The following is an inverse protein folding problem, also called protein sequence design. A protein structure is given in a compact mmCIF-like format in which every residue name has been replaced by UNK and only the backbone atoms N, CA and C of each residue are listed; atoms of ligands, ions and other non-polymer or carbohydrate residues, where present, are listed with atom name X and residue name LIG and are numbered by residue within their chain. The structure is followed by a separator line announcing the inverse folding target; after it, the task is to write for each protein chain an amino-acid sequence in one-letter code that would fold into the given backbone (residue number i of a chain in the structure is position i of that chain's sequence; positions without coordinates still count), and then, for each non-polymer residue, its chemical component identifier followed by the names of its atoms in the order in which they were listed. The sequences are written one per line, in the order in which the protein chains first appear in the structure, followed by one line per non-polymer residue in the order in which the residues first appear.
data_IF_815303965281
#
_entry.id   IF_815303965281
#
_cell.length_a   1.000
_cell.length_b   1.000
_cell.length_c   1.000
_cell.angle_alpha   90.00
_cell.angle_beta   90.00
_cell.angle_gamma   90.00
#
_symmetry.space_group_name_H-M   'P 1'
#
loop_
_entity.id
_entity.type
_entity.pdbx_description
1 polymer ?
#
# COMPACT_ATOMS: atom_id res chain seq x y z
N UNK A 1 13.32 -14.40 -39.93
CA UNK A 1 11.60 -13.80 -38.86
C UNK A 1 12.22 -14.16 -37.48
N UNK A 2 11.42 -12.96 -37.24
CA UNK A 2 11.64 -13.18 -35.29
C UNK A 2 12.84 -13.06 -34.33
N UNK A 3 13.96 -11.91 -34.66
CA UNK A 3 14.60 -11.56 -33.51
C UNK A 3 13.85 -11.50 -32.26
N UNK A 4 13.96 -12.08 -31.04
CA UNK A 4 13.57 -11.88 -29.48
C UNK A 4 14.48 -10.33 -29.42
N UNK A 5 13.81 -9.18 -28.99
CA UNK A 5 14.04 -8.21 -28.25
C UNK A 5 14.59 -8.51 -26.88
N UNK A 6 16.09 -8.48 -26.52
CA UNK A 6 16.79 -8.50 -25.20
C UNK A 6 16.13 -7.37 -24.43
N UNK A 7 15.28 -8.03 -23.74
CA UNK A 7 15.43 -7.32 -22.50
C UNK A 7 16.20 -7.73 -21.41
N UNK A 8 16.79 -6.59 -21.56
CA UNK A 8 17.82 -5.88 -20.47
C UNK A 8 17.68 -6.13 -18.70
N UNK A 9 18.18 -7.20 -18.33
CA UNK A 9 18.49 -7.47 -17.24
C UNK A 9 17.77 -6.04 -16.09
N UNK A 10 16.12 -6.38 -16.10
CA UNK A 10 15.61 -5.05 -15.17
C UNK A 10 16.35 -5.60 -13.96
N UNK A 11 16.80 -4.30 -12.81
CA UNK A 11 17.54 -4.60 -12.09
C UNK A 11 16.51 -4.62 -10.78
N UNK A 12 16.76 -5.44 -10.13
CA UNK A 12 15.97 -5.90 -8.56
C UNK A 12 15.62 -5.07 -7.53
N UNK A 13 14.51 -5.37 -6.63
CA UNK A 13 14.52 -4.45 -5.83
C UNK A 13 15.67 -4.89 -4.29
N UNK A 14 15.96 -3.86 -3.78
CA UNK A 14 15.94 -2.43 -3.65
C UNK A 14 16.63 -1.91 -4.34
N UNK A 15 16.41 -0.62 -5.13
CA UNK A 15 17.24 -0.05 -5.74
C UNK A 15 16.96 1.70 -5.09
N UNK A 16 18.02 1.98 -4.65
CA UNK A 16 17.44 3.88 -3.89
C UNK A 16 18.23 4.90 -5.11
N UNK A 17 17.46 5.58 -5.47
CA UNK A 17 17.50 6.85 -6.06
C UNK A 17 18.11 6.61 -7.57
N UNK A 18 17.47 5.68 -7.98
CA UNK A 18 17.40 5.24 -9.56
C UNK A 18 16.01 4.66 -9.96
N UNK A 19 15.44 5.37 -11.31
CA UNK A 19 13.99 4.75 -11.25
C UNK A 19 14.26 3.37 -11.84
N UNK A 20 13.30 2.16 -11.77
CA UNK A 20 13.08 1.58 -12.22
C UNK A 20 11.97 0.67 -12.50
N UNK A 21 12.44 0.42 -14.30
CA UNK A 21 11.18 0.48 -15.04
C UNK A 21 10.39 -0.95 -14.43
N UNK A 22 9.49 -1.25 -14.33
CA UNK A 22 8.72 -2.52 -13.71
C UNK A 22 7.51 -3.10 -14.88
N UNK A 23 6.47 -2.55 -14.98
CA UNK A 23 6.26 -2.97 -16.49
C UNK A 23 6.13 -2.02 -17.71
N UNK A 24 5.01 -2.04 -18.16
CA UNK A 24 4.88 -0.61 -19.70
C UNK A 24 4.26 0.55 -19.07
N UNK A 25 3.38 0.43 -18.03
CA UNK A 25 3.07 1.24 -17.48
C UNK A 25 3.81 2.07 -16.53
N UNK A 26 4.03 1.32 -15.94
CA UNK A 26 4.80 1.53 -14.65
C UNK A 26 5.96 1.72 -14.17
N UNK A 27 6.67 2.54 -13.51
CA UNK A 27 7.81 2.68 -12.99
C UNK A 27 7.92 3.17 -11.64
N UNK A 28 9.11 2.95 -10.86
CA UNK A 28 9.06 2.62 -9.01
C UNK A 28 10.59 3.58 -8.83
N UNK A 29 10.48 4.93 -8.16
CA UNK A 29 11.22 5.43 -7.40
C UNK A 29 11.55 4.95 -5.82
N UNK A 30 12.40 4.10 -5.59
CA UNK A 30 12.41 4.07 -4.17
C UNK A 30 12.94 4.92 -3.08
N UNK A 31 12.37 5.50 -2.03
CA UNK A 31 12.62 6.81 -0.83
C UNK A 31 13.54 5.99 -0.52
N UNK A 32 14.67 6.49 0.14
CA UNK A 32 15.47 6.23 1.16
C UNK A 32 15.05 6.37 2.83
N UNK A 33 14.09 5.70 3.12
CA UNK A 33 13.60 5.85 4.02
C UNK A 33 13.16 4.43 5.00
N UNK A 34 14.46 3.53 5.33
CA UNK A 34 13.81 2.16 5.58
C UNK A 34 14.12 2.07 6.86
N UNK A 35 12.68 1.22 7.66
CA UNK A 35 12.37 0.67 8.98
C UNK A 35 12.00 -0.03 9.26
N UNK A 36 11.22 -0.01 10.14
CA UNK A 36 10.27 -1.33 10.37
C UNK A 36 9.14 -1.41 9.53
N UNK A 37 8.80 -0.07 9.64
CA UNK A 37 7.30 0.22 9.09
C UNK A 37 7.55 -0.06 7.57
N UNK A 38 8.42 0.54 6.95
CA UNK A 38 8.53 0.82 5.81
C UNK A 38 9.57 -0.35 4.50
N UNK A 39 9.94 -0.85 5.84
CA UNK A 39 10.75 -2.27 4.96
C UNK A 39 11.92 -1.42 4.78
N UNK A 40 12.59 -1.43 3.24
CA UNK A 40 13.89 -1.18 2.32
C UNK A 40 13.48 0.98 2.08
N UNK A 41 11.97 1.06 1.96
CA UNK A 41 11.86 2.56 1.92
C UNK A 41 10.30 2.33 1.06
N UNK A 42 9.67 3.36 1.06
CA UNK A 42 8.30 4.12 0.52
C UNK A 42 8.98 3.67 -0.98
N UNK A 43 8.00 2.79 -1.94
CA UNK A 43 7.76 2.71 -3.42
C UNK A 43 6.93 4.22 -3.80
N UNK A 44 7.80 5.06 -4.57
CA UNK A 44 7.07 6.33 -5.23
C UNK A 44 6.96 5.42 -6.67
N UNK A 45 5.47 5.54 -7.33
CA UNK A 45 5.19 4.75 -7.93
C UNK A 45 4.89 5.77 -9.38
N UNK A 46 5.48 5.54 -10.68
CA UNK A 46 5.37 6.43 -11.84
C UNK A 46 4.54 6.23 -12.73
N UNK A 47 3.23 6.27 -12.90
CA UNK A 47 2.65 5.45 -14.05
C UNK A 47 2.80 6.55 -15.21
N UNK A 48 2.68 5.98 -16.79
CA UNK A 48 2.21 6.91 -17.68
C UNK A 48 2.03 5.53 -19.04
N UNK A 49 1.00 6.11 -20.11
CA UNK A 49 1.26 4.96 -21.32
C UNK A 49 2.11 5.44 -21.81
N UNK A 50 2.85 4.33 -22.59
CA UNK A 50 4.34 4.61 -23.63
C UNK A 50 4.64 5.70 -24.55
N UNK A 51 3.11 6.60 -25.05
CA UNK A 51 3.32 7.53 -25.36
C UNK A 51 3.23 8.98 -25.03
N UNK A 52 2.77 8.54 -23.60
CA UNK A 52 2.11 9.70 -23.31
C UNK A 52 3.66 10.52 -22.30
N UNK A 53 3.58 11.87 -22.91
CA UNK A 53 4.66 13.14 -22.04
C UNK A 53 5.03 13.63 -20.67
N UNK A 54 3.17 13.04 -20.01
CA UNK A 54 3.13 13.29 -18.33
C UNK A 54 3.18 12.32 -17.44
N UNK A 55 3.30 11.64 -16.31
CA UNK A 55 3.45 10.97 -15.43
C UNK A 55 2.11 11.38 -14.42
N UNK A 56 1.29 10.20 -14.06
CA UNK A 56 0.42 10.38 -13.00
C UNK A 56 1.65 9.61 -11.58
N UNK A 57 1.73 10.05 -10.64
CA UNK A 57 2.87 10.03 -9.43
C UNK A 57 1.73 9.64 -8.16
N UNK A 58 1.82 8.30 -7.82
CA UNK A 58 1.45 7.36 -6.60
C UNK A 58 2.22 7.40 -5.46
N UNK A 59 1.68 8.05 -4.55
CA UNK A 59 2.61 7.95 -3.05
C UNK A 59 3.72 9.11 -3.06
N UNK A 60 4.26 10.40 -3.05
CA UNK A 60 5.36 11.15 -3.67
C UNK A 60 6.33 10.86 -2.58
N UNK A 61 5.89 10.30 -1.27
CA UNK A 61 6.92 9.73 -0.84
C UNK A 61 6.84 10.31 0.92
N UNK A 62 7.95 10.40 1.90
CA UNK A 62 7.86 11.14 3.15
C UNK A 62 8.86 13.00 2.25
N UNK A 63 8.26 13.47 3.37
CA UNK A 63 9.05 15.06 3.41
C UNK A 63 10.66 15.34 2.71
N UNK A 64 11.15 14.45 2.09
CA UNK A 64 12.19 14.56 1.68
C UNK A 64 12.60 15.22 0.63
N UNK A 65 13.39 16.06 0.31
CA UNK A 65 13.17 17.17 -0.58
C UNK A 65 14.59 17.16 -1.73
N UNK A 66 15.41 15.81 -1.84
CA UNK A 66 16.31 14.85 -2.51
C UNK A 66 15.58 13.99 -3.11
N UNK A 67 14.54 13.02 -2.36
CA UNK A 67 13.39 12.49 -3.26
C UNK A 67 12.32 13.04 -4.19
N UNK A 68 11.73 14.28 -3.83
CA UNK A 68 11.04 14.93 -4.55
C UNK A 68 11.43 16.05 -5.50
N UNK A 69 12.65 16.32 -5.68
CA UNK A 69 13.58 16.80 -6.65
C UNK A 69 13.75 15.73 -7.39
N UNK A 70 14.10 14.37 -7.40
CA UNK A 70 14.15 13.07 -8.36
C UNK A 70 13.40 12.78 -8.75
N UNK A 71 11.56 12.60 -8.02
CA UNK A 71 10.74 12.48 -8.74
C UNK A 71 10.53 13.48 -10.11
N UNK A 72 10.64 14.92 -9.41
CA UNK A 72 10.20 15.40 -10.46
C UNK A 72 10.83 16.14 -11.88
N UNK A 73 12.16 15.89 -11.71
CA UNK A 73 13.12 15.55 -12.48
C UNK A 73 12.86 14.27 -13.45
N UNK A 74 12.13 13.74 -13.27
CA UNK A 74 11.81 12.51 -14.37
C UNK A 74 11.50 13.03 -15.27
N UNK A 75 10.57 13.70 -15.08
CA UNK A 75 9.30 14.58 -16.07
C UNK A 75 8.41 15.40 -15.93
N UNK A 76 7.39 15.41 -16.83
CA UNK A 76 6.29 16.48 -15.91
C UNK A 76 5.09 15.97 -15.61
N UNK A 77 4.30 16.57 -14.63
CA UNK A 77 3.15 15.55 -13.38
C UNK A 77 1.88 16.10 -13.93
N UNK A 78 1.45 14.85 -14.26
CA UNK A 78 -0.51 15.39 -14.55
C UNK A 78 -1.34 15.50 -13.55
N UNK A 79 -0.90 14.65 -12.71
CA UNK A 79 -1.43 14.60 -10.98
C UNK A 79 -0.82 13.51 -9.99
N UNK A 80 -1.11 13.71 -8.78
CA UNK A 80 -0.78 13.08 -7.71
C UNK A 80 -1.73 12.14 -7.34
N UNK A 81 -1.58 10.97 -6.91
CA UNK A 81 -2.44 9.95 -6.19
C UNK A 81 -1.96 9.64 -5.04
N UNK A 82 -2.75 9.63 -3.77
CA UNK A 82 -2.69 9.28 -2.50
C UNK A 82 -3.18 7.79 -2.40
N UNK A 83 -2.70 6.62 -2.05
CA UNK A 83 -3.10 5.29 -1.43
C UNK A 83 -3.90 5.51 -0.20
N UNK A 84 -3.09 6.37 1.23
CA UNK A 84 -3.91 6.32 1.88
C UNK A 84 -3.21 8.19 2.97
N UNK A 85 -2.81 8.07 3.82
CA UNK A 85 -2.76 9.42 4.99
C UNK A 85 -1.11 9.37 5.90
N UNK A 86 -0.94 8.12 5.61
CA UNK A 86 0.13 7.70 6.44
C UNK A 86 1.32 8.59 5.99
N UNK A 87 2.31 9.36 6.78
CA UNK A 87 3.08 10.39 6.85
C UNK A 87 4.45 9.92 5.45
N UNK A 88 4.57 8.94 5.20
CA UNK A 88 5.86 8.35 4.46
C UNK A 88 5.11 7.92 3.26
N UNK A 89 3.91 7.98 2.88
CA UNK A 89 3.58 8.19 1.36
C UNK A 89 2.91 9.49 1.27
N UNK A 90 2.23 10.36 2.00
CA UNK A 90 1.38 11.73 1.91
C UNK A 90 2.34 13.20 2.51
N UNK A 91 3.23 12.85 3.34
CA UNK A 91 3.84 14.23 3.93
C UNK A 91 4.39 14.96 2.83
N UNK A 92 5.23 14.74 2.06
CA UNK A 92 5.53 15.19 0.70
C UNK A 92 4.69 15.63 -0.36
N UNK A 93 3.41 15.06 -0.55
CA UNK A 93 2.44 15.76 -1.53
C UNK A 93 2.06 16.79 -1.78
N UNK A 94 1.92 17.50 -0.84
CA UNK A 94 1.62 18.92 -1.14
C UNK A 94 2.96 20.00 -1.45
N UNK A 95 4.07 20.04 -0.74
CA UNK A 95 5.31 20.34 -1.27
C UNK A 95 5.60 19.71 -3.06
N UNK A 96 5.17 18.75 -3.46
CA UNK A 96 5.49 18.04 -4.64
C UNK A 96 4.80 18.61 -5.67
N UNK A 97 3.29 18.86 -5.15
CA UNK A 97 2.64 18.87 -6.15
C UNK A 97 2.74 20.23 -6.38
N UNK A 98 3.05 21.31 -5.18
CA UNK A 98 3.34 22.86 -5.74
C UNK A 98 4.66 23.08 -6.53
N UNK A 99 5.70 22.27 -6.37
CA UNK A 99 6.57 21.80 -7.23
C UNK A 99 6.50 22.10 -8.42
N UNK A 100 5.91 20.59 -8.71
CA UNK A 100 5.14 20.18 -9.90
C UNK A 100 3.97 20.82 -10.82
N UNK A 101 3.45 21.54 -10.15
CA UNK A 101 2.08 22.61 -10.70
C UNK A 101 1.22 21.45 -11.20
N UNK A 102 1.04 20.27 -10.25
CA UNK A 102 0.23 19.36 -10.64
C UNK A 102 -0.85 19.39 -9.37
N UNK A 103 -2.09 19.13 -8.88
CA UNK A 103 -3.61 18.58 -7.97
C UNK A 103 -2.74 17.23 -7.13
N UNK A 104 -2.97 17.31 -6.08
CA UNK A 104 -3.31 16.15 -5.18
C UNK A 104 -4.54 15.65 -5.19
N UNK A 105 -4.56 14.34 -5.42
CA UNK A 105 -6.30 13.56 -4.64
C UNK A 105 -6.08 11.99 -3.92
N UNK A 106 -6.90 12.32 -2.87
CA UNK A 106 -6.64 11.32 -1.77
C UNK A 106 -8.65 11.71 -1.70
N UNK A 107 -8.43 10.08 -0.60
CA UNK A 107 -9.63 10.07 0.05
C UNK A 107 -10.36 11.15 0.81
N UNK A 108 -9.11 10.80 2.14
CA UNK A 108 -9.07 12.08 3.21
C UNK A 108 -9.09 13.42 2.36
N UNK A 109 -9.57 14.24 2.60
CA UNK A 109 -10.21 15.64 2.22
C UNK A 109 -8.57 16.69 2.60
N UNK A 110 -8.24 16.32 3.95
CA UNK A 110 -6.87 16.50 4.21
C UNK A 110 -5.70 16.86 3.66
N UNK A 111 -5.91 15.99 2.62
CA UNK A 111 -4.28 16.05 2.02
C UNK A 111 -4.96 15.84 0.55
N UNK A 112 -6.15 16.57 -0.13
CA UNK A 112 -6.11 17.33 -1.03
C UNK A 112 -5.63 18.42 -1.44
N UNK A 113 -5.45 18.86 -2.92
CA UNK A 113 -4.91 19.81 -3.26
C UNK A 113 -5.16 19.94 -4.89
N UNK A 114 -6.14 21.13 -4.89
CA UNK A 114 -5.94 22.17 -6.54
C UNK A 114 -6.94 20.99 -7.20
N UNK A 115 -7.45 20.05 -7.01
CA UNK A 115 -8.50 19.03 -7.05
C UNK A 115 -9.55 18.37 -6.86
N UNK A 116 -10.54 18.20 -7.48
CA UNK A 116 -11.67 16.88 -6.07
C UNK A 116 -10.87 16.10 -6.04
N UNK A 117 -11.73 15.49 -4.68
CA UNK A 117 -11.01 14.01 -4.12
C UNK A 117 -11.13 13.07 -4.64
N UNK A 118 -10.77 11.74 -4.23
CA UNK A 118 -11.36 10.39 -4.46
C UNK A 118 -11.98 9.52 -4.09
N UNK A 119 -13.47 8.69 -4.26
CA UNK A 119 -13.49 7.98 -4.15
C UNK A 119 -14.01 6.06 -4.59
N UNK A 120 -14.28 5.72 -4.00
CA UNK A 120 -14.65 4.06 -4.06
C UNK A 120 -15.09 4.02 -5.77
N UNK A 121 -14.57 3.10 -6.52
CA UNK A 121 -15.17 2.79 -8.07
C UNK A 121 -14.88 4.49 -8.62
N UNK A 122 -14.06 5.30 -8.19
CA UNK A 122 -14.20 6.27 -9.72
C UNK A 122 -13.12 5.36 -10.59
N UNK A 123 -12.78 6.58 -11.79
CA UNK A 123 -11.97 6.05 -12.98
C UNK A 123 -11.75 7.64 -13.28
N UNK A 124 -10.03 7.31 -13.00
CA UNK A 124 -8.96 8.23 -13.61
C UNK A 124 -8.67 8.10 -14.97
N UNK A 125 -8.75 8.87 -15.86
CA UNK A 125 -8.21 8.82 -17.10
C UNK A 125 -6.84 10.16 -17.04
N UNK A 126 -5.65 9.58 -16.76
CA UNK A 126 -4.67 10.55 -16.74
C UNK A 126 -3.04 9.73 -17.52
N UNK A 127 -2.09 10.86 -18.07
CA UNK A 127 -0.95 10.49 -18.63
C UNK A 127 -1.44 9.16 -19.80
N UNK A 128 -2.37 9.02 -20.32
CA UNK A 128 -3.07 7.91 -21.05
C UNK A 128 -3.30 7.08 -20.57
N UNK A 129 -3.42 6.54 -19.19
CA UNK A 129 -4.04 5.16 -18.88
C UNK A 129 -5.72 5.98 -17.98
N UNK A 130 -6.28 4.87 -18.11
CA UNK A 130 -7.16 4.54 -16.97
C UNK A 130 -6.56 3.81 -15.75
N UNK A 131 -6.81 4.46 -14.65
CA UNK A 131 -6.98 3.78 -13.01
C UNK A 131 -8.58 3.63 -12.42
N UNK A 132 -8.66 2.71 -12.07
CA UNK A 132 -9.88 2.37 -11.24
C UNK A 132 -9.68 2.42 -10.19
N UNK A 133 -9.72 3.01 -9.23
CA UNK A 133 -10.11 3.52 -7.90
C UNK A 133 -10.89 2.47 -6.82
N UNK A 134 -9.99 1.94 -6.47
CA UNK A 134 -10.98 0.38 -4.82
C UNK A 134 -10.79 0.95 -3.89
N UNK A 135 -11.91 1.33 -2.96
CA UNK A 135 -11.78 1.42 -1.71
C UNK A 135 -11.01 0.63 -1.03
N UNK A 136 -10.14 0.32 0.00
CA UNK A 136 -9.83 -0.70 0.71
C UNK A 136 -9.61 -0.51 1.93
N UNK A 137 -10.59 -0.03 2.58
CA UNK A 137 -10.01 0.57 4.10
C UNK A 137 -9.69 -0.87 4.87
N UNK A 138 -9.24 -0.65 5.85
CA UNK A 138 -8.34 -1.44 6.66
C UNK A 138 -7.21 -1.36 7.69
N UNK A 139 -6.20 -1.06 6.62
CA UNK A 139 -5.03 -0.88 7.10
C UNK A 139 -5.18 1.23 7.89
N UNK A 140 -5.69 1.95 6.77
CA UNK A 140 -6.22 2.93 7.29
C UNK A 140 -7.76 3.02 6.56
N UNK A 141 -8.95 4.08 7.50
CA UNK A 141 -10.00 4.30 7.32
C UNK A 141 -10.27 4.62 5.61
N UNK A 142 -8.67 5.66 4.79
CA UNK A 142 -8.69 6.07 4.15
C UNK A 142 -7.99 5.46 2.68
N UNK A 143 -7.72 4.08 3.23
CA UNK A 143 -6.30 3.24 2.15
C UNK A 143 -7.02 2.85 0.83
N UNK A 144 -6.52 3.41 -0.61
CA UNK A 144 -7.23 3.11 -1.89
C UNK A 144 -6.35 1.90 -2.47
N UNK A 145 -6.89 1.58 -3.01
CA UNK A 145 -5.36 0.54 -4.39
C UNK A 145 -6.44 1.00 -5.93
N UNK A 146 -5.66 1.17 -6.75
CA UNK A 146 -5.65 1.50 -8.00
C UNK A 146 -5.17 -0.04 -8.84
N UNK A 147 -6.06 -0.41 -9.43
CA UNK A 147 -5.80 -0.86 -10.65
C UNK A 147 -5.59 -0.19 -11.86
N UNK A 148 -4.49 -0.33 -12.62
CA UNK A 148 -4.02 0.03 -13.84
C UNK A 148 -4.10 -0.50 -15.53
N UNK A 149 -5.30 -0.22 -16.44
CA UNK A 149 -5.80 -1.08 -17.09
C UNK A 149 -6.15 -2.71 -17.28
N UNK A 150 -6.46 -2.99 -15.69
CA UNK A 150 -6.48 -4.03 -16.04
C UNK A 150 -5.12 -5.47 -15.59
N UNK A 151 -4.44 -5.01 -15.61
CA UNK A 151 -2.58 -5.71 -15.69
C UNK A 151 -2.03 -5.77 -14.45
N UNK A 152 -2.31 -4.54 -13.61
CA UNK A 152 -1.56 -4.26 -12.52
C UNK A 152 -2.26 -3.66 -11.22
N UNK A 153 -2.21 -3.85 -10.04
CA UNK A 153 -2.60 -2.82 -8.67
C UNK A 153 -1.72 -2.54 -7.94
N UNK A 154 -1.40 -1.31 -7.53
CA UNK A 154 -1.07 -0.43 -7.28
C UNK A 154 -1.93 -0.81 -5.63
N UNK A 155 -1.37 -0.99 -4.67
CA UNK A 155 -1.68 -1.43 -3.25
C UNK A 155 -1.63 -1.11 -1.77
N UNK A 156 -0.39 -0.04 -2.03
CA UNK A 156 -0.04 1.46 -0.66
C UNK A 156 0.04 -0.02 0.47
N UNK A 157 -0.45 0.15 1.46
CA UNK A 157 -0.14 -0.35 2.07
C UNK A 157 -1.30 -1.87 3.14
N UNK A 158 -2.15 -1.65 1.59
CA UNK A 158 -3.18 -3.27 2.29
C UNK A 158 -2.66 -4.33 1.83
N UNK A 159 -1.66 -4.81 0.62
CA UNK A 159 -0.60 -5.57 0.54
C UNK A 159 0.78 -5.22 0.03
N UNK A 160 1.73 -5.46 1.37
CA UNK A 160 3.03 -5.72 0.84
C UNK A 160 4.05 -6.98 0.11
N UNK A 161 4.94 -6.23 -0.51
CA UNK A 161 5.79 -7.24 -1.20
C UNK A 161 6.41 -8.44 -0.51
N UNK A 162 6.69 -8.30 0.98
CA UNK A 162 7.27 -8.93 1.90
C UNK A 162 6.05 -8.65 3.18
N UNK A 163 6.06 -9.50 4.03
CA UNK A 163 5.56 -10.08 5.23
C UNK A 163 4.00 -9.07 5.14
N UNK A 164 3.49 -8.77 6.33
CA UNK A 164 2.11 -8.65 6.40
C UNK A 164 1.88 -7.08 6.97
N UNK A 165 0.80 -6.29 6.43
CA UNK A 165 0.98 -5.03 7.05
C UNK A 165 0.59 -5.18 8.47
N UNK A 166 0.50 -3.70 8.96
CA UNK A 166 0.00 -3.41 10.45
C UNK A 166 -1.63 -2.88 10.41
N UNK A 167 -2.55 -3.90 10.97
CA UNK A 167 -4.17 -3.32 11.36
C UNK A 167 -4.29 -2.51 12.65
N UNK A 168 -4.18 -1.99 12.96
CA UNK A 168 -4.09 -0.91 14.14
C UNK A 168 -5.68 -0.18 14.05
N UNK A 169 -6.48 -0.23 15.37
CA UNK A 169 -7.53 0.13 16.01
C UNK A 169 -7.16 1.56 16.50
N UNK A 170 -8.18 2.65 16.40
CA UNK A 170 -9.44 2.58 15.88
C UNK A 170 -9.51 2.74 14.24
N UNK A 171 -8.53 3.22 13.53
CA UNK A 171 -8.33 3.79 12.41
C UNK A 171 -8.33 2.53 11.49
N UNK A 172 -7.50 1.84 11.55
CA UNK A 172 -7.65 0.44 10.98
C UNK A 172 -8.31 -0.45 11.73
N UNK A 173 -9.31 -1.03 10.92
CA UNK A 173 -10.05 -2.19 11.32
C UNK A 173 -10.22 -3.45 10.22
N UNK A 174 -10.09 -4.60 11.36
CA UNK A 174 -10.09 -5.79 10.55
C UNK A 174 -10.87 -6.54 9.90
N UNK A 175 -12.48 -6.10 10.43
CA UNK A 175 -13.53 -6.32 9.04
C UNK A 175 -13.67 -6.24 7.72
N UNK A 176 -13.09 -4.82 7.84
CA UNK A 176 -12.84 -3.61 6.51
C UNK A 176 -11.49 -4.02 5.47
N UNK A 177 -10.82 -4.61 6.84
CA UNK A 177 -9.51 -5.42 6.12
C UNK A 177 -9.72 -6.66 5.40
N UNK A 178 -10.58 -6.80 6.20
CA UNK A 178 -10.83 -9.21 5.35
C UNK A 178 -11.64 -8.85 4.24
N UNK A 179 -12.71 -7.62 3.73
CA UNK A 179 -13.29 -7.42 2.63
C UNK A 179 -12.45 -6.89 1.72
N UNK A 180 -11.82 -5.98 2.43
CA UNK A 180 -10.64 -5.23 1.07
C UNK A 180 -9.55 -6.60 0.65
N UNK A 181 -9.31 -7.16 1.42
CA UNK A 181 -8.44 -8.47 0.94
C UNK A 181 -9.68 -9.39 -0.31
N UNK A 182 -10.32 -9.86 0.19
CA UNK A 182 -11.59 -10.85 -0.38
C UNK A 182 -11.58 -9.84 -1.86
N UNK A 183 -12.13 -8.52 -1.68
CA UNK A 183 -11.92 -7.72 -3.14
C UNK A 183 -11.03 -8.00 -3.88
N UNK A 184 -9.66 -7.97 -3.33
CA UNK A 184 -8.50 -7.78 -3.91
C UNK A 184 -8.02 -9.49 -4.54
N UNK A 185 -8.96 -10.54 -3.91
CA UNK A 185 -8.71 -11.39 -4.01
C UNK A 185 -8.88 -11.87 -5.46
N UNK A 186 -10.72 -11.16 -5.80
CA UNK A 186 -11.34 -11.62 -6.92
C UNK A 186 -10.80 -10.99 -8.23
N UNK A 187 -9.42 -10.16 -7.94
CA UNK A 187 -9.26 -9.43 -9.22
C UNK A 187 -8.38 -10.89 -10.10
N UNK A 188 -8.35 -10.37 -11.32
CA UNK A 188 -7.71 -11.44 -12.89
C UNK A 188 -6.79 -11.91 -12.38
N UNK A 189 -6.70 -12.99 -12.74
CA UNK A 189 -5.19 -13.70 -12.68
C UNK A 189 -4.39 -13.39 -13.20
N UNK A 190 -2.93 -13.13 -12.58
CA UNK A 190 -1.71 -12.46 -13.36
C UNK A 190 -2.09 -10.94 -12.83
N UNK A 191 -2.54 -10.11 -12.14
CA UNK A 191 -2.88 -8.92 -12.05
C UNK A 191 -1.57 -8.77 -10.64
N UNK A 192 -0.37 -8.51 -11.28
CA UNK A 192 0.97 -7.98 -10.61
C UNK A 192 0.71 -6.84 -9.58
N UNK A 193 1.13 -6.66 -8.31
CA UNK A 193 0.81 -6.13 -7.24
C UNK A 193 2.18 -5.30 -7.19
N UNK A 194 1.78 -3.78 -6.90
CA UNK A 194 2.47 -2.86 -6.83
C UNK A 194 2.59 -2.07 -5.25
N UNK A 195 3.19 -2.75 -4.75
CA UNK A 195 2.92 -2.34 -3.34
C UNK A 195 3.42 -1.08 -2.83
N UNK A 196 3.07 -0.45 -1.72
CA UNK A 196 3.56 0.79 -0.96
C UNK A 196 5.14 0.37 -0.44
N UNK A 197 5.53 -0.91 0.17
CA UNK A 197 6.64 -1.44 0.32
C UNK A 197 6.91 -2.54 0.12
N UNK A 198 8.26 -2.83 -0.12
CA UNK A 198 9.15 -4.30 -1.21
C UNK A 198 8.84 -4.44 -2.06
N UNK A 199 9.35 -5.48 -2.74
CA UNK A 199 9.20 -5.83 -3.88
C UNK A 199 7.49 -6.31 -4.53
N UNK A 200 7.78 -5.99 -5.67
CA UNK A 200 6.55 -6.34 -6.68
C UNK A 200 6.06 -8.06 -6.20
N UNK A 201 5.09 -8.26 -6.47
CA UNK A 201 4.45 -9.88 -6.15
C UNK A 201 3.90 -9.89 -7.89
N UNK A 202 3.56 -10.73 -8.20
CA UNK A 202 3.11 -11.51 -9.51
C UNK A 202 1.58 -11.52 -9.72
N UNK A 203 1.12 -12.24 -8.42
CA UNK A 203 -0.63 -12.19 -8.48
C UNK A 203 -1.35 -11.47 -7.22
N UNK A 204 -2.30 -10.67 -7.33
CA UNK A 204 -2.86 -10.21 -6.17
C UNK A 204 -3.55 -10.98 -5.71
N UNK A 205 -4.13 -11.67 -6.46
CA UNK A 205 -5.40 -12.76 -6.11
C UNK A 205 -4.64 -13.91 -4.97
N UNK A 206 -3.79 -14.09 -5.05
CA UNK A 206 -2.71 -15.15 -4.50
C UNK A 206 -2.32 -14.26 -3.40
N UNK A 207 -2.00 -13.54 -3.18
CA UNK A 207 -1.49 -12.67 -2.64
C UNK A 207 -2.31 -12.06 -1.35
N UNK A 208 -3.64 -11.63 -1.82
CA UNK A 208 -4.59 -11.91 -1.41
C UNK A 208 -5.34 -12.60 -0.15
N UNK A 209 -5.10 -13.95 -0.70
CA UNK A 209 -5.41 -14.97 -0.29
C UNK A 209 -4.29 -15.58 0.82
N UNK A 210 -3.24 -15.31 0.44
CA UNK A 210 -1.86 -15.69 1.51
C UNK A 210 -2.35 -14.89 2.76
N UNK A 211 -2.69 -13.67 2.43
CA UNK A 211 -2.91 -12.85 3.82
C UNK A 211 -4.74 -12.89 4.32
N UNK A 212 -5.47 -13.34 3.93
CA UNK A 212 -6.08 -13.65 4.68
C UNK A 212 -6.18 -14.96 5.43
N UNK A 213 -5.62 -16.16 4.83
CA UNK A 213 -5.47 -17.46 5.57
C UNK A 213 -4.16 -16.88 6.49
N UNK A 214 -3.66 -16.31 6.85
CA UNK A 214 -2.37 -15.45 7.75
C UNK A 214 -2.79 -14.96 8.62
N UNK A 215 -4.00 -13.67 8.30
CA UNK A 215 -5.19 -13.37 9.47
C UNK A 215 -5.85 -14.35 10.15
N UNK A 216 -6.80 -14.99 9.27
CA UNK A 216 -7.38 -15.99 9.96
C UNK A 216 -6.89 -16.68 11.25
N UNK A 217 -5.65 -17.47 10.44
CA UNK A 217 -5.53 -18.28 11.49
C UNK A 217 -4.37 -17.22 12.86
N UNK A 218 -4.16 -15.98 12.68
CA UNK A 218 -3.35 -15.12 14.00
C UNK A 218 -5.02 -15.08 14.55
N UNK A 219 -5.88 -14.68 14.30
CA UNK A 219 -7.21 -14.29 14.77
C UNK A 219 -7.73 -15.49 15.42
N UNK A 220 -7.83 -16.63 15.08
CA UNK A 220 -7.74 -17.67 15.85
C UNK A 220 -7.30 -18.17 17.43
N UNK A 221 -5.93 -17.91 16.77
CA UNK A 221 -5.02 -18.06 18.54
C UNK A 221 -5.24 -16.77 19.32
N UNK A 222 -5.66 -15.65 18.78
CA UNK A 222 -5.95 -14.76 19.85
C UNK A 222 -7.48 -15.04 20.46
N UNK A 223 -8.34 -15.62 19.71
CA UNK A 223 -9.56 -16.31 20.06
C UNK A 223 -9.16 -17.19 21.20
N UNK A 224 -8.31 -18.25 20.42
CA UNK A 224 -8.17 -19.30 22.07
C UNK A 224 -7.62 -18.76 23.30
N UNK A 225 -6.52 -17.85 23.39
CA UNK A 225 -6.05 -16.79 24.20
C UNK A 225 -7.09 -15.98 25.06
N UNK A 226 -8.30 -15.63 24.33
CA UNK A 226 -8.96 -15.00 24.84
C UNK A 226 -9.59 -16.12 25.61
N UNK A 227 -10.01 -17.43 25.26
CA UNK A 227 -11.11 -17.69 25.83
C UNK A 227 -10.22 -18.41 27.17
N UNK A 228 -9.27 -18.92 27.33
CA UNK A 228 -8.11 -19.38 27.87
C UNK A 228 -7.70 -18.36 29.17
N UNK A 229 -7.53 -16.92 29.21
CA UNK A 229 -7.41 -16.46 30.47
C UNK A 229 -8.70 -15.97 30.72
N UNK A 230 -9.88 -16.02 30.31
CA UNK A 230 -10.83 -15.32 30.53
C UNK A 230 -11.51 -13.75 30.56
N UNK A 231 -12.91 -13.76 31.00
CA UNK A 231 -13.00 -12.37 31.21
C UNK A 231 -12.90 -11.07 29.85
N UNK A 232 -12.07 -10.07 30.28
CA UNK A 232 -11.75 -9.30 29.46
C UNK A 232 -10.46 -9.08 29.51
N UNK A 233 -9.85 -9.70 28.91
CA UNK A 233 -8.19 -9.72 28.86
C UNK A 233 -7.60 -8.48 28.03
N UNK A 234 -6.35 -8.00 28.49
CA UNK A 234 -5.73 -6.75 27.84
C UNK A 234 -5.36 -6.48 26.62
N UNK A 235 -5.13 -6.15 25.79
CA UNK A 235 -4.10 -6.54 24.32
C UNK A 235 -2.49 -6.87 25.03
N UNK A 236 -2.20 -6.47 25.79
CA UNK A 236 -0.84 -7.40 26.50
C UNK A 236 -0.70 -8.70 27.23
N UNK A 237 -2.21 -8.86 27.85
CA UNK A 237 -2.08 -10.13 27.95
C UNK A 237 -2.58 -11.24 27.27
N UNK A 238 -2.81 -10.80 26.01
CA UNK A 238 -2.88 -11.82 24.96
C UNK A 238 -1.71 -12.21 23.95
N UNK A 239 -1.12 -10.73 23.96
CA UNK A 239 0.52 -10.96 22.93
C UNK A 239 1.33 -11.60 24.12
N UNK A 240 1.16 -11.50 25.34
CA UNK A 240 2.19 -12.62 26.17
C UNK A 240 1.77 -14.01 25.87
N UNK A 241 0.78 -14.10 25.59
CA UNK A 241 0.23 -15.74 25.30
C UNK A 241 0.93 -16.26 23.69
N UNK A 242 0.20 -15.21 23.00
CA UNK A 242 -0.08 -15.55 21.48
C UNK A 242 1.44 -14.86 20.87
N UNK A 243 2.33 -14.29 20.93
CA UNK A 243 3.41 -14.06 20.73
C UNK A 243 4.78 -14.37 21.62
N UNK A 244 4.59 -15.43 22.80
CA UNK A 244 5.25 -15.77 23.40
C UNK A 244 6.59 -15.82 22.94
N UNK A 245 7.08 -16.29 21.60
CA UNK A 245 7.70 -17.28 20.91
C UNK A 245 9.09 -16.03 19.87
N UNK A 246 8.46 -14.60 19.88
CA UNK A 246 8.33 -13.43 18.87
C UNK A 246 9.19 -12.70 20.37
N UNK A 247 10.46 -12.06 19.38
CA UNK A 247 10.99 -11.19 20.05
C UNK A 247 10.26 -9.85 20.83
N UNK A 248 10.73 -9.83 22.13
CA UNK A 248 9.84 -8.09 22.90
C UNK A 248 9.85 -7.04 22.46
N UNK A 249 11.06 -6.96 21.24
CA UNK A 249 10.95 -5.30 20.53
C UNK A 249 9.67 -5.50 19.51
N UNK A 250 9.03 -6.37 19.32
CA UNK A 250 8.13 -6.13 17.80
C UNK A 250 7.02 -6.28 18.47
N UNK A 251 6.99 -6.88 20.22
CA UNK A 251 5.16 -6.39 20.88
C UNK A 251 4.60 -5.48 21.03
N UNK A 252 5.12 -3.67 21.38
CA UNK A 252 4.44 -2.98 21.16
C UNK A 252 3.81 -2.90 20.00
N UNK A 253 4.00 -3.49 18.54
CA UNK A 253 3.51 -3.53 17.42
C UNK A 253 2.43 -4.47 17.69
N UNK A 254 2.38 -5.26 17.83
CA UNK A 254 1.72 -7.13 18.16
C UNK A 254 0.33 -6.23 18.71
N UNK A 255 0.78 -5.59 20.00
CA UNK A 255 -0.40 -4.76 20.47
C UNK A 255 -1.27 -3.79 19.98
N UNK A 256 -0.84 -3.31 18.85
CA UNK A 256 -1.87 -2.54 18.07
C UNK A 256 -2.68 -3.63 17.38
N UNK A 257 -1.99 -4.43 16.66
CA UNK A 257 -3.05 -5.74 15.70
C UNK A 257 -3.83 -6.17 16.65
N UNK A 258 -3.58 -6.75 18.19
CA UNK A 258 -4.32 -7.56 19.16
C UNK A 258 -5.62 -6.46 19.42
N UNK A 259 -4.96 -5.15 19.35
CA UNK A 259 -6.11 -4.40 19.71
C UNK A 259 -7.38 -4.73 18.75
N UNK A 260 -7.04 -4.54 17.54
CA UNK A 260 -8.01 -4.25 16.28
C UNK A 260 -8.52 -5.87 15.90
N UNK A 261 -7.91 -6.99 16.73
CA UNK A 261 -8.25 -8.25 16.90
C UNK A 261 -9.61 -8.34 17.48
N UNK A 262 -8.73 -8.13 18.95
CA UNK A 262 -9.94 -7.89 19.79
C UNK A 262 -11.49 -7.11 19.98
N UNK A 263 -11.05 -6.13 19.00
CA UNK A 263 -12.23 -5.17 18.47
C UNK A 263 -12.91 -5.72 17.90
N UNK A 264 -13.02 -6.58 16.81
CA UNK A 264 -13.79 -7.69 15.49
C UNK A 264 -14.45 -8.69 16.54
N UNK A 265 -13.66 -9.69 17.28
CA UNK A 265 -13.87 -10.47 18.55
C UNK A 265 -15.43 -9.74 19.20
N UNK A 266 -15.31 -8.72 19.89
CA UNK A 266 -16.36 -8.64 20.10
C UNK A 266 -17.48 -7.79 19.45
N UNK A 267 -17.49 -7.02 18.60
CA UNK A 267 -18.40 -6.80 17.55
C UNK A 267 -18.55 -7.58 16.30
N UNK A 268 -18.07 -8.66 15.89
CA UNK A 268 -18.26 -9.48 15.13
C UNK A 268 -18.20 -8.66 13.67
N UNK A 269 -17.45 -7.98 13.75
CA UNK A 269 -17.92 -6.79 12.29
C UNK A 269 -16.39 -6.16 12.15
#
# INVERSE_FOLDING_TARGET
MSGSPLIGARAEHPRYGELRQVTEHAAVLLADNPSPMTLDGTNTWLLKAPDATSYVVVDPGPLDDAHLRRIAEIGPVAEVLLTHGHPDHSEGAREFAERVKAPVRALDPTFTYGSEGLTDGDVITSAGLELRVLGTPGHTSDSLCFVIDGEAVLTGDTVLGRGTTIVAHPDGRLGDYFESLELLAELPENTAVLPGHGPELADAGEAARMYLAHRTQRLEQVRRAVQALGGAPTPRQVVEVVYADVDRVLWPAAEWSVRAQLEYLRTGY
#
